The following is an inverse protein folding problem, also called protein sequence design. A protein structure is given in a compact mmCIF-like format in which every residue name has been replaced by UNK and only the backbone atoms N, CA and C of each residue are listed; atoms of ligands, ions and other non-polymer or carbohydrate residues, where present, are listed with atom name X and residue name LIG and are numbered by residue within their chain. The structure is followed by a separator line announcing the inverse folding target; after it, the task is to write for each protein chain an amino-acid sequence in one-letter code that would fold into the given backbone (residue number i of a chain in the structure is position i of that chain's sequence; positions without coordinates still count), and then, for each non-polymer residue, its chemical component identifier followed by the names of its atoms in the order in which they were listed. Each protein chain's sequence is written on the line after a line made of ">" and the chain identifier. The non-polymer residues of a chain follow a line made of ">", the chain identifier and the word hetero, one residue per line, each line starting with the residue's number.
data_IF_890530034250
#
_entry.id   IF_890530034250
#
_cell.length_a   1.000
_cell.length_b   1.000
_cell.length_c   1.000
_cell.angle_alpha   90.00
_cell.angle_beta   90.00
_cell.angle_gamma   90.00
#
_symmetry.space_group_name_H-M   'P 1'
#
loop_
_entity.id
_entity.type
_entity.pdbx_description
1 polymer ?
#
# COMPACT_ATOMS: atom_id res chain seq x y z
N UNK A 1 8.51 -1.92 25.62
CA UNK A 1 7.55 -2.14 26.64
C UNK A 1 6.35 -1.19 26.10
N UNK A 2 4.83 -1.67 25.53
CA UNK A 2 3.70 -1.19 25.58
C UNK A 2 2.51 -2.19 24.94
N UNK A 3 2.55 -2.98 25.67
CA UNK A 3 1.83 -4.25 25.26
C UNK A 3 0.46 -4.21 26.36
N UNK A 4 0.99 -3.71 27.69
CA UNK A 4 0.15 -4.07 29.04
C UNK A 4 -0.94 -2.60 29.12
N UNK A 5 -1.00 -1.34 28.61
CA UNK A 5 -1.92 -0.44 28.71
C UNK A 5 -3.06 -0.23 27.74
N UNK A 6 -3.51 -1.85 27.28
CA UNK A 6 -4.43 -1.88 26.38
C UNK A 6 -5.53 -2.22 27.26
N UNK A 7 -5.48 -3.01 28.66
CA UNK A 7 -7.02 -3.13 29.21
C UNK A 7 -7.82 -1.95 29.89
N UNK A 8 -6.97 -0.79 30.14
CA UNK A 8 -8.00 -0.20 30.76
C UNK A 8 -8.44 0.93 29.19
N UNK A 9 -8.20 0.91 28.59
CA UNK A 9 -8.35 1.23 27.47
C UNK A 9 -9.66 0.65 26.02
N UNK A 10 -9.47 -0.47 26.37
CA UNK A 10 -10.87 -1.37 25.81
C UNK A 10 -11.91 -1.15 26.55
N UNK A 11 -12.20 -0.48 27.49
CA UNK A 11 -13.31 -0.20 28.30
C UNK A 11 -13.97 0.83 27.57
N UNK A 12 -12.74 1.89 27.45
CA UNK A 12 -13.16 3.91 26.83
C UNK A 12 -13.40 3.44 25.38
N UNK A 13 -13.06 2.25 24.62
CA UNK A 13 -12.93 2.48 23.06
C UNK A 13 -14.60 1.66 22.79
N UNK A 14 -14.77 0.34 23.52
CA UNK A 14 -16.20 -0.41 23.68
C UNK A 14 -17.32 0.90 23.54
N UNK A 15 -17.10 1.92 25.23
CA UNK A 15 -17.97 3.02 25.50
C UNK A 15 -18.33 4.03 24.40
N UNK A 16 -17.36 4.17 23.64
CA UNK A 16 -17.14 5.33 22.54
C UNK A 16 -17.84 4.83 21.69
N UNK A 17 -18.68 3.56 21.45
CA UNK A 17 -19.58 3.08 20.19
C UNK A 17 -18.82 2.16 19.32
N UNK A 18 -17.54 1.40 19.72
CA UNK A 18 -16.62 0.80 19.02
C UNK A 18 -17.48 -0.90 18.68
N UNK A 19 -17.84 -1.37 17.84
CA UNK A 19 -18.60 -2.66 17.93
C UNK A 19 -17.51 -4.44 18.41
N UNK A 20 -16.24 -3.69 18.02
CA UNK A 20 -15.04 -4.80 18.17
C UNK A 20 -13.57 -4.16 18.46
N UNK A 21 -13.32 -4.94 18.75
CA UNK A 21 -11.08 -4.59 18.96
C UNK A 21 -10.17 -5.40 18.47
N UNK A 22 -9.88 -5.23 17.30
CA UNK A 22 -8.70 -6.21 16.63
C UNK A 22 -7.22 -5.55 17.62
N UNK A 23 -6.20 -6.53 18.23
CA UNK A 23 -4.46 -6.10 18.73
C UNK A 23 -3.93 -6.42 17.28
N UNK A 24 -3.04 -5.90 17.22
CA UNK A 24 -2.25 -6.22 16.30
C UNK A 24 -1.73 -7.30 16.56
N UNK A 25 -1.07 -8.59 16.06
CA UNK A 25 -0.89 -8.18 14.39
C UNK A 25 -2.43 -8.56 14.04
N UNK A 26 -2.93 -7.96 13.15
CA UNK A 26 -4.32 -8.10 12.31
C UNK A 26 -3.81 -9.25 11.33
N UNK A 27 -5.00 -10.43 11.13
CA UNK A 27 -4.84 -11.21 9.89
C UNK A 27 -6.33 -11.18 9.01
N UNK A 28 -5.86 -11.20 7.96
CA UNK A 28 -7.17 -10.68 7.03
C UNK A 28 -8.33 -11.88 7.32
N UNK A 29 -8.78 -13.09 7.58
CA UNK A 29 -9.47 -13.62 8.66
C UNK A 29 -9.99 -12.94 10.16
N UNK A 30 -9.31 -12.39 10.43
CA UNK A 30 -9.91 -12.24 11.74
C UNK A 30 -10.65 -10.69 11.36
N UNK A 31 -9.99 -9.96 10.56
CA UNK A 31 -10.58 -8.83 9.93
C UNK A 31 -12.03 -9.01 9.19
N UNK A 32 -12.10 -9.96 8.32
CA UNK A 32 -13.33 -10.47 7.29
C UNK A 32 -14.39 -10.98 8.12
N UNK A 33 -13.98 -11.71 9.15
CA UNK A 33 -14.99 -12.31 10.18
C UNK A 33 -15.26 -11.17 10.70
N UNK A 34 -14.38 -10.41 11.64
CA UNK A 34 -15.55 -9.09 12.37
C UNK A 34 -16.38 -8.55 11.44
N UNK A 35 -15.81 -8.24 10.38
CA UNK A 35 -16.67 -7.40 9.42
C UNK A 35 -18.09 -8.08 8.91
N UNK A 36 -18.38 -9.81 8.99
CA UNK A 36 -19.20 -10.34 8.41
C UNK A 36 -20.29 -9.71 9.95
N UNK A 37 -19.51 -10.45 10.91
CA UNK A 37 -20.09 -10.90 12.29
C UNK A 37 -21.37 -9.19 12.41
N UNK A 38 -20.12 -8.01 12.58
CA UNK A 38 -20.90 -7.05 12.54
C UNK A 38 -21.58 -5.99 11.99
N UNK A 39 -21.53 -6.25 10.81
CA UNK A 39 -22.21 -6.03 9.14
C UNK A 39 -23.01 -6.69 8.70
N UNK A 40 -23.62 -8.24 9.09
CA UNK A 40 -23.87 -8.98 8.19
C UNK A 40 -23.62 -8.91 6.59
N UNK A 41 -22.29 -9.12 6.40
CA UNK A 41 -21.82 -8.78 4.94
C UNK A 41 -21.64 -9.87 4.67
N UNK A 42 -21.22 -10.57 3.38
CA UNK A 42 -20.57 -11.78 2.76
C UNK A 42 -19.51 -11.49 1.35
N UNK A 43 -18.75 -12.29 1.94
CA UNK A 43 -17.28 -11.56 1.22
C UNK A 43 -17.01 -12.63 -0.06
N UNK A 44 -17.32 -12.36 -1.40
CA UNK A 44 -17.01 -12.56 -2.38
C UNK A 44 -15.27 -12.64 -3.02
N UNK A 45 -15.04 -14.02 -2.55
CA UNK A 45 -13.12 -14.31 -2.90
C UNK A 45 -13.01 -13.74 -4.33
N UNK A 46 -12.28 -13.30 -4.95
CA UNK A 46 -11.52 -13.12 -6.28
C UNK A 46 -10.59 -13.88 -6.43
N UNK A 47 -10.28 -14.81 -6.73
CA UNK A 47 -8.71 -15.56 -7.09
C UNK A 47 -8.42 -14.27 -7.83
N UNK A 48 -7.34 -13.41 -7.50
CA UNK A 48 -6.23 -12.58 -8.15
C UNK A 48 -4.87 -13.40 -8.70
N UNK A 49 -5.37 -13.57 -10.09
CA UNK A 49 -4.18 -14.34 -10.73
C UNK A 49 -2.94 -13.67 -9.98
N UNK A 50 -1.70 -14.21 -9.99
CA UNK A 50 -0.54 -13.65 -9.70
C UNK A 50 -0.25 -13.36 -11.12
N UNK A 51 -0.55 -11.63 -11.37
CA UNK A 51 -0.14 -11.17 -12.71
C UNK A 51 1.39 -10.94 -12.83
N UNK A 52 2.61 -11.58 -13.54
CA UNK A 52 3.59 -11.81 -13.67
C UNK A 52 3.97 -10.27 -13.71
N UNK A 53 3.88 -8.81 -13.19
CA UNK A 53 4.39 -8.00 -13.21
C UNK A 53 5.60 -7.47 -12.67
N UNK A 54 6.00 -8.63 -11.66
CA UNK A 54 7.45 -7.96 -12.18
C UNK A 54 8.01 -6.91 -13.38
N UNK A 55 8.09 -5.54 -13.09
CA UNK A 55 8.41 -4.09 -14.25
C UNK A 55 9.41 -4.97 -14.25
N UNK A 56 9.42 -5.33 -15.91
CA UNK A 56 10.50 -6.54 -16.32
C UNK A 56 11.53 -5.24 -16.07
N UNK A 57 12.38 -6.13 -16.39
CA UNK A 57 14.24 -5.05 -15.84
C UNK A 57 14.36 -4.34 -17.12
N UNK A 58 14.05 -3.55 -18.06
CA UNK A 58 13.71 -3.51 -19.34
C UNK A 58 14.77 -1.75 -18.83
N UNK A 59 15.72 -1.90 -19.51
CA UNK A 59 16.46 -0.60 -19.97
C UNK A 59 15.64 1.08 -20.09
N UNK A 60 15.12 1.24 -18.94
CA UNK A 60 14.11 2.38 -18.68
C UNK A 60 15.39 3.38 -18.13
N UNK A 61 15.79 4.14 -18.45
CA UNK A 61 16.78 5.76 -17.91
C UNK A 61 16.26 5.93 -17.08
N UNK A 62 16.84 5.21 -16.01
CA UNK A 62 16.51 5.62 -14.19
C UNK A 62 15.93 6.64 -13.74
N UNK A 63 14.65 7.68 -13.85
CA UNK A 63 15.05 8.58 -13.37
C UNK A 63 15.70 9.18 -11.78
N UNK A 64 15.91 10.60 -12.62
CA UNK A 64 17.20 11.26 -11.68
C UNK A 64 16.87 11.04 -10.32
N UNK A 65 17.75 10.41 -8.92
CA UNK A 65 17.96 10.33 -7.82
C UNK A 65 17.16 11.16 -7.11
N UNK A 66 17.04 12.80 -6.99
CA UNK A 66 16.15 13.40 -6.34
C UNK A 66 14.62 13.04 -6.64
N UNK A 67 14.16 12.80 -7.96
CA UNK A 67 12.88 12.12 -8.61
C UNK A 67 12.64 10.75 -7.24
N UNK A 68 13.60 10.14 -7.25
CA UNK A 68 13.79 8.69 -6.34
C UNK A 68 13.18 8.68 -5.02
N UNK A 69 13.72 9.29 -4.56
CA UNK A 69 13.95 9.66 -2.72
C UNK A 69 12.23 10.32 -2.67
N UNK A 70 12.13 11.01 -3.46
CA UNK A 70 10.78 11.60 -3.23
C UNK A 70 9.36 11.06 -3.59
N UNK A 71 9.73 10.25 -4.71
CA UNK A 71 8.54 8.71 -4.94
C UNK A 71 8.65 7.93 -3.70
N UNK A 72 9.95 7.33 -3.17
CA UNK A 72 10.55 6.67 -2.20
C UNK A 72 9.48 7.09 -0.84
N UNK A 73 9.80 8.68 -0.61
CA UNK A 73 9.12 8.98 0.48
C UNK A 73 7.61 9.37 -0.18
N UNK A 74 7.42 9.69 -0.73
CA UNK A 74 5.47 9.90 -0.68
C UNK A 74 5.05 8.09 -0.69
N UNK A 75 6.30 7.20 -1.30
CA UNK A 75 5.50 5.31 -0.80
C UNK A 75 5.40 4.91 0.52
N UNK A 76 6.41 5.48 1.35
CA UNK A 76 6.34 4.97 2.68
C UNK A 76 5.48 5.60 3.49
N UNK A 77 5.24 7.25 3.07
CA UNK A 77 4.03 8.12 3.45
C UNK A 77 2.74 7.92 2.65
N UNK A 78 2.69 6.45 1.91
CA UNK A 78 1.23 6.42 1.46
C UNK A 78 0.49 7.82 0.84
N UNK A 79 1.04 8.88 0.57
CA UNK A 79 0.98 9.91 0.00
C UNK A 79 0.31 9.72 -1.77
N UNK A 80 -1.04 9.38 -1.97
CA UNK A 80 -1.00 8.90 -3.25
C UNK A 80 -1.13 9.82 -4.42
N UNK A 81 -1.61 11.60 -3.41
CA UNK A 81 -1.87 12.71 -4.21
C UNK A 81 -0.02 12.85 -4.86
N UNK A 82 1.56 12.95 -3.66
CA UNK A 82 1.97 12.83 -3.84
C UNK A 82 2.46 11.89 -5.00
N UNK A 83 2.34 10.75 -5.00
CA UNK A 83 2.43 9.63 -6.06
C UNK A 83 1.94 10.19 -7.36
N UNK A 84 0.90 10.40 -7.75
CA UNK A 84 0.25 10.62 -8.73
C UNK A 84 1.03 11.88 -9.46
N UNK A 85 0.57 12.72 -8.73
CA UNK A 85 1.77 14.01 -9.31
C UNK A 85 3.25 13.91 -10.00
N UNK A 86 4.25 12.99 -9.19
CA UNK A 86 5.38 12.65 -9.25
C UNK A 86 5.09 11.52 -10.60
N UNK A 87 4.42 11.02 -11.03
CA UNK A 87 4.14 10.20 -12.29
C UNK A 87 3.33 10.90 -13.39
N UNK A 88 3.34 11.90 -12.87
CA UNK A 88 2.60 12.97 -14.02
C UNK A 88 3.90 13.17 -14.73
N UNK A 89 4.03 13.93 -13.72
CA UNK A 89 5.99 14.35 -14.70
C UNK A 89 6.81 13.30 -15.17
N UNK A 90 6.50 12.16 -14.74
CA UNK A 90 7.26 11.07 -15.13
C UNK A 90 6.45 10.64 -16.63
N UNK A 91 5.60 11.11 -16.59
CA UNK A 91 5.05 10.20 -17.88
C UNK A 91 5.35 10.89 -19.65
N UNK A 92 5.69 12.59 -19.13
CA UNK A 92 6.41 13.36 -20.46
C UNK A 92 7.43 12.50 -20.85
N UNK A 93 8.78 11.93 -19.96
CA UNK A 93 9.58 11.20 -20.34
C UNK A 93 9.41 10.06 -20.90
N UNK A 94 8.71 8.81 -19.95
CA UNK A 94 8.33 7.48 -20.26
C UNK A 94 7.26 7.13 -19.63
N UNK A 95 5.88 7.60 -20.98
CA UNK A 95 5.02 7.41 -20.53
C UNK A 95 3.93 5.58 -20.13
N UNK A 96 5.06 4.80 -20.82
CA UNK A 96 5.31 3.60 -20.40
C UNK A 96 5.39 2.98 -18.88
N UNK A 97 6.32 3.47 -18.48
CA UNK A 97 6.78 3.01 -16.84
C UNK A 97 5.67 3.84 -16.26
N UNK A 98 5.12 5.56 -16.21
CA UNK A 98 4.20 6.14 -15.67
C UNK A 98 3.11 5.15 -15.59
N UNK A 99 2.54 4.79 -16.71
CA UNK A 99 1.29 4.17 -16.83
C UNK A 99 1.30 2.65 -15.66
N UNK A 100 2.79 1.74 -15.88
CA UNK A 100 2.53 0.64 -14.99
C UNK A 100 2.98 1.06 -13.00
N UNK A 101 3.36 2.34 -13.26
CA UNK A 101 3.40 2.72 -11.40
C UNK A 101 2.13 3.27 -11.42
N UNK A 102 1.55 4.26 -12.17
CA UNK A 102 0.18 4.16 -11.61
C UNK A 102 -1.10 3.07 -11.83
N UNK A 103 -0.97 1.95 -12.28
CA UNK A 103 -1.33 0.93 -12.02
C UNK A 103 -1.48 0.11 -11.13
N UNK A 104 0.22 0.30 -10.48
CA UNK A 104 0.52 0.12 -9.18
C UNK A 104 -0.27 0.73 -7.97
N UNK A 105 0.09 2.24 -8.20
CA UNK A 105 -0.47 2.89 -6.96
C UNK A 105 -1.95 2.97 -6.88
N UNK A 106 -2.77 2.38 -7.45
CA UNK A 106 -4.16 2.21 -7.83
C UNK A 106 -4.57 1.28 -7.22
N UNK A 107 -3.87 0.21 -7.40
CA UNK A 107 -3.93 -1.05 -6.96
C UNK A 107 -3.86 -1.64 -5.89
N UNK A 108 -2.91 -0.20 -5.07
CA UNK A 108 -2.18 -0.26 -3.49
C UNK A 108 -0.96 -0.85 -3.50
N UNK A 109 -0.22 -1.45 -4.58
CA UNK A 109 0.93 -1.94 -5.03
C UNK A 109 2.00 -1.57 -3.94
N UNK A 110 2.01 -0.86 -2.79
CA UNK A 110 3.10 -0.13 -2.21
C UNK A 110 4.54 -1.24 -2.19
N UNK A 111 4.24 -2.39 -1.50
CA UNK A 111 5.39 -3.45 -1.52
C UNK A 111 5.83 -3.25 -2.87
N UNK A 112 5.73 -3.38 -3.87
CA UNK A 112 5.99 -3.79 -5.54
C UNK A 112 6.77 -2.46 -5.75
N UNK A 113 6.14 -1.47 -5.33
CA UNK A 113 7.19 0.02 -5.86
C UNK A 113 8.25 0.61 -4.77
N UNK A 114 8.36 -0.23 -3.51
CA UNK A 114 9.23 -0.51 -2.38
C UNK A 114 10.15 -0.99 -3.23
N UNK A 115 10.03 -2.60 -3.59
CA UNK A 115 10.87 -3.35 -4.27
C UNK A 115 11.74 -3.07 -5.64
N UNK A 116 10.78 -2.35 -6.51
CA UNK A 116 11.06 -2.21 -7.80
C UNK A 116 12.39 -0.48 -7.76
N UNK A 117 12.11 0.37 -6.47
CA UNK A 117 12.70 1.43 -6.07
C UNK A 117 13.64 0.72 -5.29
N UNK A 118 13.79 -0.35 -4.54
CA UNK A 118 14.87 -0.73 -4.63
C UNK A 118 16.26 -1.54 -5.45
N UNK A 119 15.66 -1.99 -6.55
CA UNK A 119 16.07 -2.90 -7.53
C UNK A 119 16.96 -2.12 -8.67
N UNK A 120 16.58 -0.35 -8.19
CA UNK A 120 17.71 0.35 -9.47
C UNK A 120 18.63 0.49 -9.17
N UNK A 121 19.55 0.59 -9.83
CA UNK A 121 21.09 0.90 -10.16
C UNK A 121 21.35 2.33 -9.12
N UNK A 122 22.12 2.59 -8.27
CA UNK A 122 23.12 3.79 -8.32
C UNK A 122 24.11 4.02 -8.74
N UNK A 123 23.50 4.79 -9.57
CA UNK A 123 24.81 5.44 -10.47
C UNK A 123 24.96 6.63 -9.67
#
# INVERSE_FOLDING_TARGET
>A
MTASAFREQQAAILEAGCDAIITKPVSEDILFEHLQQHLGIEFIYELVQPTPNALPLITYLPPPQPWREKFQMAVVSLDTEGMQHLITELRQQEPDLAEQLDTLVMNFRFNELETWIQNLPNE
#
